data_IF_446782724340
#
_entry.id   IF_446782724340
#
_cell.length_a   1.000
_cell.length_b   1.000
_cell.length_c   1.000
_cell.angle_alpha   90.00
_cell.angle_beta   90.00
_cell.angle_gamma   90.00
#
_symmetry.space_group_name_H-M   'P 1'
#
loop_
_entity.id
_entity.type
_entity.pdbx_description
1 polymer ?
#
# COMPACT_ATOMS: atom_id res chain seq x y z
N UNK A 1 -9.67 -10.94 21.97
CA UNK A 1 -9.72 -11.16 20.23
C UNK A 1 -10.18 -9.56 19.60
N UNK A 2 -11.28 -9.08 19.45
CA UNK A 2 -11.61 -7.84 19.17
C UNK A 2 -10.51 -6.84 19.76
N UNK A 3 -10.03 -7.20 20.77
CA UNK A 3 -8.97 -5.46 21.32
C UNK A 3 -7.64 -5.62 20.54
N UNK A 4 -7.25 -6.79 20.37
CA UNK A 4 -5.60 -6.98 19.37
C UNK A 4 -5.73 -7.00 18.31
N UNK A 5 -6.80 -6.85 17.39
CA UNK A 5 -6.87 -6.61 16.13
C UNK A 5 -7.00 -4.67 15.96
N UNK A 6 -7.57 -4.07 16.33
CA UNK A 6 -7.85 -2.99 16.60
C UNK A 6 -6.14 -2.33 17.02
N UNK A 7 -5.65 -2.85 17.85
CA UNK A 7 -3.99 -2.58 18.28
C UNK A 7 -3.36 -2.92 17.06
N UNK A 8 -3.42 -3.67 16.66
CA UNK A 8 -2.59 -4.03 15.38
C UNK A 8 -2.95 -3.09 13.94
N UNK A 9 -4.29 -3.33 13.58
CA UNK A 9 -4.42 -2.34 12.44
C UNK A 9 -4.24 -0.78 13.05
N UNK A 10 -4.50 -0.02 14.10
CA UNK A 10 -3.75 0.93 14.61
C UNK A 10 -2.39 1.57 14.11
N UNK A 11 -1.84 0.16 14.56
CA UNK A 11 0.01 0.59 14.77
C UNK A 11 0.51 0.33 13.41
N UNK A 12 -0.30 -0.22 12.50
CA UNK A 12 -0.18 -0.44 10.88
C UNK A 12 -0.46 0.41 10.60
N UNK A 13 -1.64 1.43 10.41
CA UNK A 13 -1.35 2.68 10.34
C UNK A 13 -0.44 3.95 10.45
N UNK A 14 -0.42 3.73 11.89
CA UNK A 14 0.69 5.06 12.46
C UNK A 14 2.10 4.45 11.71
N UNK A 15 2.50 3.09 11.73
CA UNK A 15 3.76 2.77 10.94
C UNK A 15 3.73 3.23 9.14
N UNK A 16 2.53 3.31 8.48
CA UNK A 16 2.34 4.04 7.85
C UNK A 16 2.56 5.69 7.05
N UNK A 17 2.01 6.02 8.14
CA UNK A 17 2.22 7.69 9.00
C UNK A 17 3.54 8.19 9.00
N UNK A 18 3.90 6.95 10.14
CA UNK A 18 5.11 7.82 10.47
C UNK A 18 6.67 7.90 9.62
N UNK A 19 6.28 6.89 8.44
CA UNK A 19 6.86 6.24 7.16
C UNK A 19 6.89 7.86 6.35
N UNK A 20 5.80 8.40 6.20
CA UNK A 20 5.54 8.91 5.41
C UNK A 20 5.89 10.49 6.09
N UNK A 21 5.86 10.64 7.15
CA UNK A 21 6.20 11.81 8.25
C UNK A 21 7.70 12.12 8.37
N UNK A 22 8.16 11.25 8.33
CA UNK A 22 10.06 11.46 8.30
C UNK A 22 10.61 11.21 6.57
N UNK A 23 9.94 10.71 6.01
CA UNK A 23 9.58 11.34 4.80
C UNK A 23 9.69 12.86 3.91
N UNK A 24 8.41 12.87 4.53
CA UNK A 24 8.17 14.42 4.81
C UNK A 24 9.37 15.19 5.09
N UNK A 25 10.02 15.10 6.13
CA UNK A 25 11.01 15.92 6.78
C UNK A 25 11.78 16.31 5.68
N UNK A 26 12.54 15.69 5.01
CA UNK A 26 14.04 15.48 3.82
C UNK A 26 13.23 16.34 2.81
N UNK A 27 12.33 16.42 2.28
CA UNK A 27 11.89 17.17 0.97
C UNK A 27 11.80 17.98 0.68
N UNK A 28 12.83 18.96 0.77
CA UNK A 28 13.15 20.31 0.54
C UNK A 28 13.96 20.15 -0.61
N UNK A 29 13.96 19.80 -1.85
CA UNK A 29 14.13 19.86 -3.31
C UNK A 29 13.57 18.87 -3.69
N UNK A 30 12.44 19.00 -4.79
CA UNK A 30 12.39 18.37 -6.16
C UNK A 30 11.38 19.16 -6.87
N UNK A 31 11.97 19.26 -8.39
CA UNK A 31 11.30 20.57 -9.48
C UNK A 31 10.50 19.43 -9.49
N UNK A 32 9.08 19.84 -11.08
CA UNK A 32 7.98 19.04 -11.50
C UNK A 32 8.54 18.69 -12.75
N UNK A 33 8.63 17.23 -12.66
CA UNK A 33 8.94 16.66 -13.64
C UNK A 33 7.22 16.71 -15.02
N UNK A 34 7.93 16.83 -15.42
CA UNK A 34 6.67 16.85 -17.47
C UNK A 34 5.67 15.53 -17.42
N UNK A 35 4.62 16.13 -18.02
CA UNK A 35 3.34 15.05 -18.13
C UNK A 35 3.52 13.99 -19.14
N UNK A 36 3.55 12.64 -19.00
CA UNK A 36 3.12 12.02 -19.96
C UNK A 36 2.19 11.00 -19.10
N UNK A 37 1.38 10.64 -19.37
CA UNK A 37 0.31 9.64 -18.99
C UNK A 37 -1.33 9.34 -18.34
N UNK A 38 -1.57 10.53 -19.09
CA UNK A 38 -3.06 10.95 -18.97
C UNK A 38 -4.02 9.51 -19.02
N UNK A 39 -3.78 8.72 -20.16
CA UNK A 39 -4.58 7.87 -20.11
C UNK A 39 -4.37 6.70 -18.85
N UNK A 40 -3.29 6.17 -18.43
CA UNK A 40 -2.96 5.47 -17.59
C UNK A 40 -3.54 6.04 -16.31
N UNK A 41 -3.61 7.24 -16.01
CA UNK A 41 -3.57 7.81 -14.72
C UNK A 41 -5.59 8.17 -14.93
N UNK A 42 -6.23 8.02 -15.92
CA UNK A 42 -7.95 7.95 -15.91
C UNK A 42 -8.23 6.20 -15.55
N UNK A 43 -7.60 5.05 -15.84
CA UNK A 43 -7.80 3.74 -15.52
C UNK A 43 -7.86 3.70 -13.89
N UNK A 44 -6.91 4.26 -13.55
CA UNK A 44 -6.07 3.73 -11.78
C UNK A 44 -6.81 4.28 -11.08
N UNK A 45 -7.58 5.83 -11.79
CA UNK A 45 -8.61 6.88 -11.09
C UNK A 45 -9.71 6.23 -10.97
N UNK A 46 -10.31 5.15 -12.00
CA UNK A 46 -11.47 4.51 -11.64
C UNK A 46 -11.46 3.57 -10.96
N UNK A 47 -10.90 2.18 -10.96
CA UNK A 47 -10.29 1.41 -10.30
C UNK A 47 -10.38 2.10 -8.72
N UNK A 48 -9.18 2.99 -8.59
CA UNK A 48 -9.22 3.38 -7.17
C UNK A 48 -10.87 3.93 -6.46
N UNK A 49 -11.83 4.56 -7.50
CA UNK A 49 -12.98 4.90 -6.70
C UNK A 49 -13.70 3.48 -6.50
N UNK A 50 -13.84 3.09 -7.24
CA UNK A 50 -14.50 1.75 -7.24
C UNK A 50 -14.27 0.49 -6.07
N UNK A 51 -12.89 0.90 -5.49
CA UNK A 51 -11.80 0.62 -4.59
C UNK A 51 -12.68 1.38 -3.86
N UNK A 52 -12.50 2.62 -3.69
CA UNK A 52 -12.91 3.43 -2.43
C UNK A 52 -14.89 3.27 -2.09
N UNK A 53 -15.44 3.09 -3.33
CA UNK A 53 -16.92 2.95 -3.01
C UNK A 53 -17.31 1.12 -2.20
N UNK A 54 -16.44 0.48 -2.71
CA UNK A 54 -16.88 -0.77 -2.12
C UNK A 54 -15.98 -1.24 -0.68
N UNK A 55 -15.20 0.24 -0.02
CA UNK A 55 -14.81 0.41 1.22
C UNK A 55 -16.01 1.20 1.95
N UNK A 56 -16.44 2.30 1.26
CA UNK A 56 -17.66 2.78 1.69
C UNK A 56 -18.72 2.16 2.08
N UNK A 57 -19.26 1.28 1.53
CA UNK A 57 -20.47 0.35 1.26
C UNK A 57 -19.98 -0.54 2.29
N UNK A 58 -19.19 -1.08 3.04
CA UNK A 58 -18.53 -2.09 3.69
C UNK A 58 -18.57 -1.74 5.34
N UNK A 59 -19.43 -2.71 6.45
CA UNK A 59 -19.48 -2.48 7.81
C UNK A 59 -18.59 -3.75 8.32
N UNK A 60 -17.97 -3.49 9.40
CA UNK A 60 -17.47 -4.49 10.21
C UNK A 60 -16.72 -5.46 9.68
N UNK A 61 -16.67 -6.62 9.75
CA UNK A 61 -16.14 -7.56 9.35
C UNK A 61 -15.81 -7.74 7.67
N UNK A 62 -16.70 -7.32 7.33
CA UNK A 62 -16.67 -7.05 5.32
C UNK A 62 -15.93 -5.95 5.10
N UNK A 63 -15.92 -4.61 5.91
CA UNK A 63 -14.83 -4.11 5.44
C UNK A 63 -13.65 -4.18 5.91
N UNK A 64 -13.22 -5.22 7.08
CA UNK A 64 -11.81 -5.60 7.29
C UNK A 64 -11.59 -6.49 5.72
N UNK A 65 -11.93 -7.49 5.57
CA UNK A 65 -11.76 -8.38 4.80
C UNK A 65 -11.68 -7.10 2.79
N UNK A 66 -12.76 -6.88 3.04
CA UNK A 66 -13.03 -6.10 1.53
C UNK A 66 -11.10 -4.57 1.79
N UNK A 67 -10.88 -4.12 2.76
CA UNK A 67 -9.60 -3.50 2.78
C UNK A 67 -8.63 -4.51 2.41
N UNK A 68 -8.44 -5.59 3.44
CA UNK A 68 -7.20 -6.14 3.27
C UNK A 68 -6.96 -6.71 1.56
N UNK A 69 -8.60 -7.17 0.82
CA UNK A 69 -8.38 -7.50 -0.31
C UNK A 69 -7.38 -6.63 -0.99
N UNK A 70 -8.11 -5.41 -0.86
CA UNK A 70 -7.64 -4.01 -1.40
C UNK A 70 -5.89 -3.59 -1.30
N UNK A 71 -5.87 -3.86 -0.28
CA UNK A 71 -4.12 -3.38 -0.13
C UNK A 71 -3.43 -4.33 -0.32
N UNK A 72 -3.96 -5.69 -0.50
CA UNK A 72 -2.92 -6.75 -1.58
C UNK A 72 -2.54 -6.29 -2.53
N UNK A 73 -3.83 -5.81 -3.49
CA UNK A 73 -3.81 -5.49 -4.65
C UNK A 73 -2.69 -4.05 -5.05
N UNK A 74 -2.79 -3.19 -4.05
CA UNK A 74 -2.63 -1.88 -3.85
C UNK A 74 -0.75 -2.22 -3.84
N UNK A 75 -0.76 -3.00 -2.83
CA UNK A 75 1.23 -3.41 -2.72
C UNK A 75 1.83 -4.05 -3.98
N UNK A 76 0.95 -5.14 -4.69
CA UNK A 76 1.02 -5.75 -5.72
C UNK A 76 1.71 -4.86 -6.88
N UNK A 77 0.65 -3.69 -7.05
CA UNK A 77 1.03 -2.34 -7.69
C UNK A 77 2.02 -1.82 -7.70
N UNK A 78 2.29 -1.39 -6.23
CA UNK A 78 3.78 -0.69 -5.72
C UNK A 78 4.92 -1.38 -5.85
N UNK A 79 4.58 -2.95 -5.61
CA UNK A 79 5.92 -3.80 -5.72
C UNK A 79 6.62 -3.79 -7.24
N UNK A 80 5.49 -3.72 -8.41
CA UNK A 80 5.41 -3.81 -9.85
C UNK A 80 6.60 -2.22 -9.83
N UNK A 81 5.80 -1.40 -10.04
CA UNK A 81 6.66 0.09 -9.89
C UNK A 81 7.64 0.28 -9.34
N UNK A 82 8.21 -0.21 -7.87
CA UNK A 82 9.36 -0.40 -7.34
C UNK A 82 10.11 -1.29 -8.07
N UNK A 83 10.10 -2.69 -8.69
CA UNK A 83 10.86 -3.37 -9.34
C UNK A 83 11.57 -2.71 -10.72
N UNK A 84 10.47 -1.50 -11.28
CA UNK A 84 10.80 -0.68 -12.39
C UNK A 84 12.11 -0.01 -11.87
N UNK A 85 11.25 0.91 -10.86
CA UNK A 85 12.21 1.92 -10.45
C UNK A 85 13.74 1.70 -9.94
N UNK A 86 13.63 0.57 -9.59
CA UNK A 86 15.12 -0.31 -9.30
C UNK A 86 15.82 -0.63 -10.48
N UNK A 87 15.02 -1.01 -11.74
CA UNK A 87 15.83 -1.48 -13.16
C UNK A 87 16.35 -0.46 -13.59
N UNK A 88 15.20 0.80 -13.95
CA UNK A 88 15.70 2.04 -14.80
C UNK A 88 16.12 3.22 -13.85
N UNK A 89 16.63 3.01 -12.72
CA UNK A 89 17.09 4.47 -11.76
C UNK A 89 18.69 4.41 -11.82
N UNK A 90 18.75 5.64 -12.54
CA UNK A 90 20.49 6.19 -11.96
C UNK A 90 20.81 6.25 -10.98
N UNK A 91 19.76 6.72 -10.03
CA UNK A 91 20.15 7.34 -8.60
C UNK A 91 20.50 5.80 -7.60
N UNK A 92 21.77 5.81 -6.80
CA UNK A 92 21.67 4.78 -5.87
C UNK A 92 20.39 4.55 -4.74
N UNK A 93 20.73 5.99 -4.51
CA UNK A 93 19.25 6.18 -3.25
C UNK A 93 17.66 5.68 -3.88
N UNK A 94 17.41 5.96 -4.91
CA UNK A 94 15.98 5.73 -5.83
C UNK A 94 16.29 3.73 -5.71
N UNK A 95 17.14 3.20 -6.14
CA UNK A 95 17.50 1.90 -6.13
C UNK A 95 17.25 0.90 -4.83
N UNK A 96 17.80 1.62 -3.83
CA UNK A 96 17.88 1.16 -2.45
C UNK A 96 16.72 1.41 -1.84
N UNK A 97 15.93 2.36 -2.07
CA UNK A 97 14.30 3.04 -1.63
C UNK A 97 13.56 1.90 -2.23
N UNK A 98 13.99 1.93 -3.29
CA UNK A 98 12.83 0.41 -4.21
C UNK A 98 13.16 -0.68 -3.19
N UNK A 99 14.12 -1.08 -2.96
CA UNK A 99 14.49 -2.25 -2.53
C UNK A 99 13.65 -2.43 -1.44
N UNK A 100 13.78 -1.28 -0.47
CA UNK A 100 12.96 -1.07 1.14
C UNK A 100 11.64 -1.25 0.81
N UNK A 101 11.03 -0.92 -0.29
CA UNK A 101 9.57 -0.79 -0.87
C UNK A 101 9.07 -2.25 -0.67
N UNK A 102 10.07 -3.19 -1.37
CA UNK A 102 9.76 -4.60 -2.22
C UNK A 102 9.69 -5.07 -1.06
N UNK A 103 10.83 -5.23 -0.45
CA UNK A 103 10.99 -6.19 0.84
C UNK A 103 10.02 -5.86 1.72
N UNK A 104 9.31 -4.68 2.14
CA UNK A 104 8.31 -4.56 3.39
C UNK A 104 7.06 -4.79 3.12
N UNK A 105 6.79 -4.38 1.16
CA UNK A 105 5.55 -4.76 0.85
C UNK A 105 5.36 -6.18 0.30
N UNK A 106 6.43 -7.28 0.09
CA UNK A 106 6.10 -8.62 0.10
C UNK A 106 5.47 -9.21 1.78
N UNK A 107 6.39 -8.64 2.72
CA UNK A 107 6.09 -8.51 4.08
C UNK A 107 4.95 -8.56 4.30
N UNK A 108 3.96 -7.45 3.98
CA UNK A 108 2.87 -6.69 4.48
C UNK A 108 1.71 -8.04 3.43
N UNK A 109 1.69 -8.40 2.14
CA UNK A 109 1.37 -9.11 2.02
C UNK A 109 0.99 -10.50 2.68
N UNK A 110 1.86 -10.91 2.68
CA UNK A 110 2.10 -12.42 3.34
C UNK A 110 1.63 -12.60 4.79
N UNK A 111 1.38 -11.09 5.54
CA UNK A 111 0.94 -11.17 6.71
C UNK A 111 -0.25 -11.22 6.57
N UNK A 112 -1.01 -10.02 5.11
CA UNK A 112 -2.45 -10.08 5.36
C UNK A 112 -3.08 -11.27 5.28
N UNK A 113 -2.16 -12.41 3.92
CA UNK A 113 -2.62 -13.85 3.60
C UNK A 113 -3.06 -14.35 5.48
N UNK A 114 -1.99 -14.58 5.87
CA UNK A 114 -1.84 -15.14 7.44
C UNK A 114 -3.18 -14.79 7.92
N UNK A 115 -4.01 -13.43 8.16
CA UNK A 115 -4.86 -12.58 8.88
C UNK A 115 -5.70 -13.67 7.90
N UNK A 116 -6.37 -13.48 6.67
CA UNK A 116 -7.62 -13.45 6.13
C UNK A 116 -7.36 -15.12 6.18
N UNK A 117 -6.25 -15.85 6.43
CA UNK A 117 -6.93 -17.71 6.73
C UNK A 117 -6.98 -17.60 7.95
N UNK A 118 -6.37 -16.67 9.35
CA UNK A 118 -6.76 -17.21 10.66
C UNK A 118 -8.57 -17.18 10.59
N UNK A 119 -8.72 -15.87 9.99
CA UNK A 119 -10.31 -15.43 9.70
C UNK A 119 -10.99 -16.55 9.38
N UNK A 120 -10.93 -17.45 8.66
CA UNK A 120 -11.80 -17.97 7.79
C UNK A 120 -11.60 -19.52 8.87
N UNK A 121 -10.42 -19.86 9.58
CA UNK A 121 -10.32 -20.51 10.51
C UNK A 121 -11.21 -20.65 11.73
N UNK A 122 -11.99 -19.45 12.16
CA UNK A 122 -12.25 -18.95 13.16
C UNK A 122 -13.11 -18.32 12.89
N UNK A 123 -14.51 -18.26 12.37
CA UNK A 123 -15.71 -17.69 11.95
C UNK A 123 -16.48 -16.82 13.15
#
# INVERSE_FOLDING_TARGET
MKNNYLLAVTTFIAGVLLTLLVSGYNRQQAQPANMMGVGGMMTMNSSMNDMMRSLDEAEGEDFDLAFMNSMMVHHEGAIEMAKEAKAKGMHEEIRNLADDIIEAQEKEIEQMKMWQKEWEANP
#
